data_IF_787863790514
#
_entry.id   IF_787863790514
#
_cell.length_a   1.000
_cell.length_b   1.000
_cell.length_c   1.000
_cell.angle_alpha   90.00
_cell.angle_beta   90.00
_cell.angle_gamma   90.00
#
_symmetry.space_group_name_H-M   'P 1'
#
loop_
_entity.id
_entity.type
_entity.pdbx_description
1 polymer ?
#
# COMPACT_ATOMS: atom_id res chain seq x y z
N UNK A 1 21.14 -5.26 -21.32
CA UNK A 1 21.32 -5.89 -20.42
C UNK A 1 20.54 -5.47 -18.69
N UNK A 2 19.15 -5.95 -18.42
CA UNK A 2 18.43 -5.36 -17.37
C UNK A 2 19.40 -6.07 -15.85
N UNK A 3 19.54 -4.85 -15.17
CA UNK A 3 20.36 -5.56 -13.97
C UNK A 3 18.92 -5.43 -13.16
N UNK A 4 19.09 -6.50 -12.48
CA UNK A 4 17.97 -7.01 -11.58
C UNK A 4 17.55 -6.09 -10.43
N UNK A 5 18.53 -5.72 -10.07
CA UNK A 5 18.51 -4.60 -8.59
C UNK A 5 17.92 -3.28 -9.02
N UNK A 6 17.86 -2.78 -10.23
CA UNK A 6 17.99 -1.57 -10.58
C UNK A 6 16.38 -1.15 -10.50
N UNK A 7 16.14 -0.16 -9.75
CA UNK A 7 14.97 0.78 -9.83
C UNK A 7 13.99 0.84 -11.52
N UNK A 8 13.62 0.38 -12.00
CA UNK A 8 12.76 0.65 -13.75
C UNK A 8 12.51 2.21 -13.77
N UNK A 9 11.90 2.81 -12.58
CA UNK A 9 11.20 4.14 -12.66
C UNK A 9 12.19 5.43 -12.78
N UNK A 10 13.32 5.29 -11.52
CA UNK A 10 14.29 6.05 -11.38
C UNK A 10 15.50 6.09 -12.74
N UNK A 11 15.37 4.55 -13.30
CA UNK A 11 16.49 4.42 -14.50
C UNK A 11 15.78 5.42 -15.28
N UNK A 12 14.45 5.35 -15.58
CA UNK A 12 13.47 5.94 -16.65
C UNK A 12 13.90 7.66 -16.98
N UNK A 13 13.51 8.22 -15.28
CA UNK A 13 13.35 9.45 -14.86
C UNK A 13 15.47 9.70 -15.28
N UNK A 14 15.79 9.11 -14.45
CA UNK A 14 17.40 9.59 -14.94
C UNK A 14 17.87 9.70 -16.41
N UNK A 15 16.85 9.16 -17.66
CA UNK A 15 17.31 8.98 -19.23
C UNK A 15 16.35 10.24 -19.52
N UNK A 16 15.58 10.27 -18.76
CA UNK A 16 14.72 11.69 -19.50
C UNK A 16 15.05 13.00 -19.18
N UNK A 17 15.90 13.12 -17.90
CA UNK A 17 16.68 14.09 -17.51
C UNK A 17 17.85 14.37 -18.41
N UNK A 18 18.45 13.13 -18.63
CA UNK A 18 19.54 13.56 -19.95
C UNK A 18 18.81 13.98 -21.27
N UNK A 19 17.99 13.52 -21.86
CA UNK A 19 17.75 13.07 -23.09
C UNK A 19 18.03 14.94 -23.22
N UNK A 20 17.77 15.87 -22.89
CA UNK A 20 17.81 17.52 -23.13
C UNK A 20 19.13 17.69 -23.91
N UNK A 21 19.95 17.32 -22.72
CA UNK A 21 21.51 17.19 -23.24
C UNK A 21 21.77 16.88 -24.63
N UNK A 22 21.21 15.47 -25.13
CA UNK A 22 21.47 14.66 -26.07
C UNK A 22 21.00 15.36 -27.40
N UNK A 23 19.62 15.64 -27.11
CA UNK A 23 18.69 16.01 -28.02
C UNK A 23 19.92 17.31 -28.48
N UNK A 24 20.81 18.32 -27.57
CA UNK A 24 21.49 19.79 -27.93
C UNK A 24 22.59 19.05 -28.80
N UNK A 25 22.99 17.97 -28.43
CA UNK A 25 24.09 17.47 -29.07
C UNK A 25 24.31 17.22 -30.62
N UNK A 26 22.66 16.75 -31.13
CA UNK A 26 22.52 16.12 -32.02
C UNK A 26 22.28 16.85 -33.59
N UNK A 27 22.97 16.50 -34.58
CA UNK A 27 23.25 17.36 -35.69
C UNK A 27 21.64 17.98 -36.27
N UNK A 28 22.06 19.09 -36.55
CA UNK A 28 20.92 20.18 -37.08
C UNK A 28 19.60 18.99 -38.02
N UNK A 29 18.71 19.36 -37.81
CA UNK A 29 17.24 17.99 -38.64
C UNK A 29 17.10 16.68 -37.71
N UNK A 30 17.57 16.29 -36.79
CA UNK A 30 17.45 15.26 -36.26
C UNK A 30 16.84 15.30 -34.82
N UNK A 31 15.61 14.15 -34.79
CA UNK A 31 15.17 14.49 -34.01
C UNK A 31 14.92 13.18 -32.81
N UNK A 32 15.16 13.21 -31.33
CA UNK A 32 15.14 12.37 -30.82
C UNK A 32 13.55 12.21 -30.52
N UNK A 33 12.91 11.10 -30.02
CA UNK A 33 12.05 10.49 -29.86
C UNK A 33 11.37 9.27 -28.84
N UNK A 34 11.16 9.21 -27.69
CA UNK A 34 10.52 8.00 -27.11
C UNK A 34 10.32 6.58 -27.58
N UNK A 35 10.37 5.94 -28.12
CA UNK A 35 9.87 4.77 -29.13
C UNK A 35 8.49 4.01 -28.27
N UNK A 36 9.18 3.48 -27.19
CA UNK A 36 8.84 2.86 -26.16
C UNK A 36 9.43 3.12 -24.19
N UNK A 37 8.17 3.13 -23.40
CA UNK A 37 8.73 3.19 -22.50
C UNK A 37 7.81 2.70 -21.29
N UNK A 38 8.34 1.17 -21.18
CA UNK A 38 7.80 0.11 -20.48
C UNK A 38 7.61 1.23 -18.16
N UNK A 39 8.30 1.90 -18.12
CA UNK A 39 7.90 2.67 -16.86
C UNK A 39 6.70 3.43 -16.73
N UNK A 40 5.91 3.72 -17.88
CA UNK A 40 5.31 4.90 -17.73
C UNK A 40 3.78 3.57 -17.14
N UNK A 41 3.65 2.32 -17.98
CA UNK A 41 3.11 1.66 -17.13
C UNK A 41 3.09 1.39 -15.92
N UNK A 42 4.11 0.56 -15.49
CA UNK A 42 4.80 0.38 -13.74
C UNK A 42 4.17 2.15 -13.24
N UNK A 43 4.82 3.06 -13.05
CA UNK A 43 3.83 4.41 -12.61
C UNK A 43 2.31 4.14 -13.06
N UNK A 44 1.93 4.09 -13.64
CA UNK A 44 -0.02 4.18 -13.94
C UNK A 44 -0.29 3.56 -12.88
N UNK A 45 0.06 1.86 -12.99
CA UNK A 45 -0.21 0.87 -12.14
C UNK A 45 0.21 1.29 -10.80
N UNK A 46 0.82 1.58 -9.93
CA UNK A 46 1.63 2.19 -9.24
C UNK A 46 0.26 3.18 -8.47
N UNK A 47 0.14 4.13 -9.82
CA UNK A 47 -0.77 5.40 -9.05
C UNK A 47 -1.98 4.87 -8.71
N UNK A 48 -2.80 4.14 -9.77
CA UNK A 48 -4.15 3.31 -9.63
C UNK A 48 -4.08 2.40 -8.59
N UNK A 49 -2.62 1.52 -8.31
CA UNK A 49 -3.11 0.58 -6.97
C UNK A 49 -2.83 1.61 -5.55
N UNK A 50 -2.15 2.66 -5.19
CA UNK A 50 -2.05 3.95 -4.42
C UNK A 50 -3.76 4.66 -4.31
N UNK A 51 -4.73 4.80 -5.07
CA UNK A 51 -5.88 5.06 -5.74
C UNK A 51 -6.87 4.24 -5.04
N UNK A 52 -6.58 2.98 -5.47
CA UNK A 52 -7.33 1.81 -5.51
C UNK A 52 -7.46 1.49 -3.70
N UNK A 53 -5.96 1.26 -2.74
CA UNK A 53 -5.95 1.88 -1.69
C UNK A 53 -6.22 2.77 -0.63
N UNK A 54 -6.53 3.90 -1.54
CA UNK A 54 -7.22 4.83 -0.29
C UNK A 54 -8.50 4.98 -0.53
N UNK A 55 -9.46 4.29 -1.75
CA UNK A 55 -10.78 4.28 -1.80
C UNK A 55 -10.90 3.01 -0.96
N UNK A 56 -9.88 2.22 -0.85
CA UNK A 56 -10.34 0.66 -0.19
C UNK A 56 -10.32 1.23 1.72
N UNK A 57 -9.47 1.86 1.81
CA UNK A 57 -9.41 2.00 3.29
C UNK A 57 -10.15 3.17 3.57
N UNK A 58 -10.86 3.52 2.59
CA UNK A 58 -12.17 4.75 3.34
C UNK A 58 -13.36 4.06 3.34
N UNK A 59 -13.31 3.06 2.59
CA UNK A 59 -14.74 2.37 2.26
C UNK A 59 -14.91 1.22 3.74
N UNK A 60 -13.67 0.85 4.20
CA UNK A 60 -13.45 0.04 5.21
C UNK A 60 -13.77 0.97 6.49
N UNK A 61 -13.25 2.34 6.58
CA UNK A 61 -13.61 3.09 7.74
C UNK A 61 -15.16 3.50 7.59
N UNK A 62 -15.67 3.67 6.98
CA UNK A 62 -17.36 3.94 6.34
C UNK A 62 -18.23 2.79 7.15
N UNK A 63 -17.62 1.53 6.40
CA UNK A 63 -18.44 0.22 6.79
C UNK A 63 -18.29 0.43 8.40
N UNK A 64 -17.29 0.40 9.05
CA UNK A 64 -16.95 0.02 10.28
C UNK A 64 -17.56 0.90 11.64
N UNK A 65 -17.33 2.17 10.72
CA UNK A 65 -18.42 3.69 11.62
C UNK A 65 -19.63 2.97 10.93
N UNK A 66 -20.47 2.76 10.07
CA UNK A 66 -21.77 2.62 9.94
C UNK A 66 -22.55 1.29 10.86
N UNK A 67 -21.59 0.44 11.55
CA UNK A 67 -22.02 -0.65 12.16
C UNK A 67 -21.81 -0.30 13.68
N UNK A 68 -21.11 0.43 13.92
CA UNK A 68 -20.65 0.93 15.49
C UNK A 68 -21.35 2.11 15.90
N UNK A 69 -21.34 3.50 14.56
CA UNK A 69 -21.62 5.01 15.06
C UNK A 69 -20.87 5.69 15.59
N UNK A 70 -19.58 4.96 16.34
CA UNK A 70 -18.82 5.71 17.22
C UNK A 70 -17.64 5.71 16.54
N UNK A 71 -16.95 7.05 16.47
CA UNK A 71 -15.72 7.03 15.76
C UNK A 71 -14.51 6.82 16.13
N UNK A 72 -14.62 6.89 17.75
CA UNK A 72 -13.48 6.68 18.99
C UNK A 72 -13.19 4.87 18.27
N UNK A 73 -14.02 4.00 18.50
CA UNK A 73 -14.06 2.52 17.90
C UNK A 73 -13.42 2.08 17.05
N UNK A 74 -14.17 3.07 15.67
CA UNK A 74 -14.01 3.16 14.36
C UNK A 74 -12.11 2.97 14.53
N UNK A 75 -11.59 3.88 14.93
CA UNK A 75 -10.07 4.14 14.73
C UNK A 75 -9.49 2.88 15.07
N UNK A 76 -9.62 2.37 15.98
CA UNK A 76 -8.71 0.95 16.69
C UNK A 76 -8.10 -0.20 15.28
N UNK A 77 -9.10 -0.38 14.54
CA UNK A 77 -9.19 -1.46 13.48
C UNK A 77 -8.41 -0.63 12.55
N UNK A 78 -9.09 0.74 11.96
CA UNK A 78 -8.41 1.73 10.50
C UNK A 78 -6.49 1.31 10.58
N UNK A 79 -6.22 1.79 12.37
CA UNK A 79 -4.91 2.19 12.30
C UNK A 79 -4.58 0.93 12.56
N UNK A 80 -4.61 -0.24 13.20
CA UNK A 80 -4.39 -1.53 13.52
C UNK A 80 -3.85 -2.13 12.31
N UNK A 81 -4.81 -2.51 11.44
CA UNK A 81 -4.52 -3.28 9.98
C UNK A 81 -3.40 -2.89 9.33
N UNK A 82 -3.53 -1.37 8.84
CA UNK A 82 -2.45 -0.77 8.04
C UNK A 82 -1.17 -1.06 8.66
N UNK A 83 -0.82 -1.11 9.97
CA UNK A 83 0.69 -0.74 10.95
C UNK A 83 0.95 -2.27 11.20
N UNK A 84 -0.26 -3.62 10.66
CA UNK A 84 0.53 -4.40 11.07
C UNK A 84 1.05 -5.19 9.44
N UNK A 85 0.12 -4.44 8.51
CA UNK A 85 0.65 -4.71 7.44
C UNK A 85 2.74 -4.17 7.05
N UNK A 86 2.49 -3.10 7.79
CA UNK A 86 3.74 -2.29 7.60
C UNK A 86 4.85 -3.26 8.46
N UNK A 87 4.45 -3.81 9.45
CA UNK A 87 5.11 -4.89 10.32
C UNK A 87 5.63 -5.76 9.99
N UNK A 88 5.29 -6.75 8.93
CA UNK A 88 4.97 -7.43 8.46
C UNK A 88 6.13 -7.61 7.44
N UNK A 89 6.12 -5.95 6.54
CA UNK A 89 7.01 -5.70 5.38
C UNK A 89 8.24 -5.33 6.62
N UNK A 90 8.61 -4.46 7.37
CA UNK A 90 9.95 -4.43 8.15
C UNK A 90 10.61 -5.43 8.48
N UNK A 91 10.21 -7.05 9.16
CA UNK A 91 9.86 -7.92 9.43
C UNK A 91 10.85 -8.75 8.35
N UNK A 92 9.89 -9.03 7.00
CA UNK A 92 10.72 -9.49 6.04
C UNK A 92 12.29 -8.70 5.54
N UNK A 93 11.66 -7.02 5.50
CA UNK A 93 13.17 -6.55 5.06
C UNK A 93 14.43 -6.91 5.78
N UNK A 94 14.22 -6.59 7.22
CA UNK A 94 14.97 -7.59 8.24
C UNK A 94 15.55 -8.67 8.56
N UNK A 95 14.96 -9.94 7.73
CA UNK A 95 15.21 -10.95 7.16
C UNK A 95 15.83 -11.39 5.75
N UNK A 96 15.74 -10.40 5.20
CA UNK A 96 16.34 -10.72 3.46
C UNK A 96 15.02 -11.35 2.66
N UNK A 97 14.36 -11.11 3.45
CA UNK A 97 12.92 -11.89 2.14
C UNK A 97 12.51 -11.14 1.22
N UNK A 98 12.70 -12.20 -0.24
CA UNK A 98 12.24 -11.13 -1.06
C UNK A 98 10.41 -11.16 -1.07
N UNK A 99 9.82 -9.92 -1.47
CA UNK A 99 8.53 -10.10 -2.33
C UNK A 99 8.43 -11.09 -3.42
N UNK A 100 7.36 -11.74 -3.52
CA UNK A 100 7.37 -13.19 -4.17
C UNK A 100 5.76 -13.16 -4.45
N UNK A 101 5.23 -14.53 -5.11
CA UNK A 101 4.17 -14.85 -5.00
C UNK A 101 3.33 -15.90 -4.09
N UNK A 102 4.65 -16.50 -3.13
CA UNK A 102 4.12 -17.28 -1.72
C UNK A 102 4.58 -16.05 -0.73
N UNK A 103 5.06 -15.20 -0.49
CA UNK A 103 5.22 -14.22 0.08
C UNK A 103 3.63 -13.23 0.46
N UNK A 104 3.36 -13.52 -0.90
CA UNK A 104 2.42 -12.57 -0.94
C UNK A 104 0.45 -13.37 -0.94
N UNK A 105 0.62 -14.45 -1.40
CA UNK A 105 -0.26 -15.63 -1.07
C UNK A 105 -0.56 -15.80 0.73
N UNK A 106 0.59 -15.54 1.05
CA UNK A 106 0.91 -15.80 2.74
C UNK A 106 0.94 -14.42 3.07
N UNK A 107 0.34 -13.11 2.81
CA UNK A 107 0.14 -11.99 3.51
C UNK A 107 -1.41 -11.74 2.65
N UNK A 108 -1.86 -12.16 1.80
CA UNK A 108 -3.28 -12.28 1.70
C UNK A 108 -4.41 -13.18 2.96
N UNK A 109 -3.97 -14.23 3.11
CA UNK A 109 -4.18 -15.30 4.13
C UNK A 109 -3.89 -14.22 5.48
N UNK A 110 -3.08 -13.99 5.83
CA UNK A 110 -2.85 -13.47 7.26
C UNK A 110 -3.26 -12.41 7.43
N UNK A 111 -4.03 -11.25 6.09
CA UNK A 111 -4.76 -9.81 6.49
C UNK A 111 -6.22 -10.40 6.96
N UNK A 112 -6.61 -11.58 6.78
CA UNK A 112 -8.07 -12.34 6.68
C UNK A 112 -8.47 -12.43 8.39
N UNK A 113 -6.97 -13.16 8.96
CA UNK A 113 -6.82 -13.08 10.17
C UNK A 113 -6.87 -12.06 11.42
N UNK A 114 -5.97 -11.23 10.88
CA UNK A 114 -6.21 -9.94 11.05
C UNK A 114 -7.18 -8.90 11.83
N UNK A 115 -7.91 -8.90 10.30
CA UNK A 115 -8.76 -8.27 10.51
C UNK A 115 -10.43 -8.96 11.11
N UNK A 116 -10.13 -10.49 11.31
CA UNK A 116 -10.95 -11.07 12.31
C UNK A 116 -10.71 -10.44 13.85
N UNK A 117 -9.34 -10.69 13.75
CA UNK A 117 -9.24 -10.67 15.06
C UNK A 117 -9.50 -9.19 15.84
N UNK A 118 -8.94 -8.06 14.76
CA UNK A 118 -9.28 -6.86 15.29
C UNK A 118 -11.12 -6.22 15.09
N UNK A 119 -11.31 -6.92 14.52
CA UNK A 119 -13.42 -7.22 14.81
C UNK A 119 -13.69 -7.48 16.01
N UNK A 120 -13.25 -8.87 16.16
CA UNK A 120 -13.81 -9.90 17.14
C UNK A 120 -13.66 -8.48 18.70
N UNK A 121 -11.98 -8.40 19.24
CA UNK A 121 -11.86 -7.89 20.11
C UNK A 121 -12.95 -6.44 20.49
N UNK A 122 -13.04 -5.70 19.34
CA UNK A 122 -14.07 -4.43 18.96
C UNK A 122 -15.36 -4.85 19.36
N UNK A 123 -15.80 -5.93 18.43
CA UNK A 123 -16.89 -6.10 19.16
C UNK A 123 -17.62 -6.05 20.70
N UNK A 124 -16.45 -7.45 21.26
CA UNK A 124 -16.46 -7.87 22.39
C UNK A 124 -16.47 -6.87 23.63
N UNK A 125 -15.31 -5.59 22.75
CA UNK A 125 -15.56 -4.17 24.04
C UNK A 125 -16.43 -3.46 23.49
N UNK A 126 -17.10 -3.61 22.69
CA UNK A 126 -18.37 -2.59 22.68
C UNK A 126 -19.69 -3.45 23.30
N UNK A 127 -20.03 -4.91 23.15
CA UNK A 127 -20.28 -5.40 24.17
C UNK A 127 -20.52 -5.35 25.56
N UNK A 128 -19.29 -5.40 26.06
CA UNK A 128 -18.85 -5.12 26.97
C UNK A 128 -19.65 -3.94 28.23
N UNK A 129 -19.66 -3.27 27.22
CA UNK A 129 -19.84 -1.63 27.49
C UNK A 129 -21.59 -1.27 27.07
N UNK A 130 -22.02 -2.11 26.10
CA UNK A 130 -24.04 -1.70 26.06
C UNK A 130 -24.27 -2.98 26.60
N UNK A 131 -23.88 -3.80 26.96
CA UNK A 131 -24.81 -5.18 28.09
C UNK A 131 -24.53 -5.40 29.23
N UNK A 132 -23.48 -5.25 29.46
CA UNK A 132 -22.86 -4.86 30.69
C UNK A 132 -22.54 -4.46 31.94
N UNK A 133 -22.73 -2.86 30.95
CA UNK A 133 -22.46 -1.55 31.54
C UNK A 133 -20.82 -1.01 32.03
N UNK A 134 -20.01 -2.07 31.25
CA UNK A 134 -18.61 -1.57 32.21
C UNK A 134 -18.11 -0.35 31.50
N UNK A 135 -17.33 0.61 32.31
CA UNK A 135 -16.52 1.57 31.46
C UNK A 135 -15.56 0.89 30.76
N UNK A 136 -15.00 1.55 29.96
CA UNK A 136 -13.07 1.31 29.89
C UNK A 136 -12.36 1.73 30.59
N UNK A 137 -11.44 1.00 30.79
CA UNK A 137 -10.58 0.78 31.84
C UNK A 137 -9.28 2.39 30.91
N UNK A 138 -9.39 3.45 32.09
CA UNK A 138 -8.79 4.52 30.98
C UNK A 138 -7.05 4.15 30.85
#
# INVERSE_FOLDING_TARGET
>A
VRQSKANQLEVSEAIYAALPEIQAALPPGMLLQPAFDGSEFVRRSITEAQRTLLEAAVLVVVIIFLFLRNLRATLIPAFAIPTSIVAVFAIMFALGYSINNFTLLALTIAIGIVVDDAIIVLENAYRHQEELGKDPET
#
